data_IF_828947345406
#
_entry.id   IF_828947345406
#
_cell.length_a   1.000
_cell.length_b   1.000
_cell.length_c   1.000
_cell.angle_alpha   90.00
_cell.angle_beta   90.00
_cell.angle_gamma   90.00
#
_symmetry.space_group_name_H-M   'P 1'
#
loop_
_entity.id
_entity.type
_entity.pdbx_description
1 polymer ?
#
# COMPACT_ATOMS: atom_id res chain seq x y z
N UNK A 1 -20.16 8.89 16.60
CA UNK A 1 -20.75 7.77 15.66
C UNK A 1 -21.26 8.57 14.41
N UNK A 2 -20.26 8.97 13.07
CA UNK A 2 -20.38 9.98 11.89
C UNK A 2 -20.63 8.49 10.87
N UNK A 3 -21.66 8.24 10.23
CA UNK A 3 -21.78 7.18 9.27
C UNK A 3 -21.59 8.61 8.44
N UNK A 4 -20.77 8.22 7.28
CA UNK A 4 -19.93 8.66 6.51
C UNK A 4 -21.16 8.48 4.89
N UNK A 5 -21.99 9.52 4.86
CA UNK A 5 -23.62 9.37 3.58
C UNK A 5 -22.85 10.01 2.48
N UNK A 6 -21.73 8.49 1.80
CA UNK A 6 -21.56 9.15 0.45
C UNK A 6 -22.76 9.88 -0.31
N UNK A 7 -22.42 10.86 -1.04
CA UNK A 7 -23.51 11.70 -2.00
C UNK A 7 -24.07 10.37 -2.85
N UNK A 8 -25.16 10.06 -3.02
CA UNK A 8 -25.79 9.16 -4.07
C UNK A 8 -25.33 9.39 -5.29
N UNK A 9 -24.50 8.55 -6.04
CA UNK A 9 -24.06 8.67 -7.17
C UNK A 9 -25.18 8.90 -7.80
N UNK A 10 -25.47 9.18 -9.81
CA UNK A 10 -25.94 8.96 -9.80
C UNK A 10 -25.65 7.45 -10.66
N UNK A 11 -26.79 6.42 -10.61
CA UNK A 11 -26.64 5.09 -11.33
C UNK A 11 -26.40 5.44 -12.86
N UNK A 12 -25.04 5.45 -13.17
CA UNK A 12 -24.56 5.38 -14.64
C UNK A 12 -24.78 3.68 -14.97
N UNK A 13 -26.48 3.69 -15.70
CA UNK A 13 -26.68 2.64 -16.41
C UNK A 13 -25.83 1.60 -17.44
N UNK A 14 -24.82 1.42 -16.94
CA UNK A 14 -23.71 0.21 -17.74
C UNK A 14 -23.41 -0.82 -17.55
N UNK A 15 -23.66 -1.67 -15.98
CA UNK A 15 -23.44 -2.86 -16.18
C UNK A 15 -24.38 -3.62 -15.37
N UNK A 16 -24.65 -3.99 -16.36
CA UNK A 16 -25.55 -5.66 -15.62
C UNK A 16 -24.67 -6.65 -15.51
N UNK A 17 -24.46 -6.55 -14.01
CA UNK A 17 -23.98 -7.12 -13.24
C UNK A 17 -24.66 -7.74 -12.13
N UNK A 18 -24.78 -8.89 -11.60
CA UNK A 18 -25.63 -9.28 -10.42
C UNK A 18 -24.55 -8.35 -8.96
N UNK A 19 -25.47 -7.97 -8.19
CA UNK A 19 -25.18 -7.00 -7.03
C UNK A 19 -23.84 -7.25 -6.46
N UNK A 20 -23.18 -6.67 -7.02
CA UNK A 20 -21.70 -7.07 -5.78
C UNK A 20 -21.65 -6.50 -4.51
N UNK A 21 -21.32 -8.41 -3.86
CA UNK A 21 -21.74 -7.55 -2.21
C UNK A 21 -20.26 -7.11 -1.73
N UNK A 22 -20.87 -6.12 -1.42
CA UNK A 22 -19.89 -5.09 -0.59
C UNK A 22 -18.97 -5.84 0.58
N UNK A 23 -17.74 -5.37 0.52
CA UNK A 23 -16.80 -6.50 1.72
C UNK A 23 -17.04 -5.31 3.00
N UNK A 24 -18.18 -6.08 3.45
CA UNK A 24 -18.60 -4.98 4.52
C UNK A 24 -17.68 -5.80 5.93
N UNK A 25 -16.66 -4.95 6.22
CA UNK A 25 -15.68 -4.74 7.26
C UNK A 25 -15.65 -3.43 8.03
N UNK A 26 -15.80 -3.45 9.71
CA UNK A 26 -15.38 -2.36 10.50
C UNK A 26 -14.60 -1.47 10.16
N UNK A 27 -14.56 -0.27 9.89
CA UNK A 27 -13.79 1.31 9.91
C UNK A 27 -12.79 0.88 11.09
N UNK A 28 -11.40 0.65 10.16
CA UNK A 28 -10.57 1.23 11.41
C UNK A 28 -10.69 2.38 12.47
N UNK A 29 -9.78 2.13 13.66
CA UNK A 29 -9.31 3.17 14.87
C UNK A 29 -9.23 4.26 13.85
N UNK A 30 -9.88 5.60 13.50
CA UNK A 30 -9.24 7.17 13.33
C UNK A 30 -9.22 7.61 14.21
N UNK A 31 -7.79 8.52 14.14
CA UNK A 31 -7.26 9.33 15.25
C UNK A 31 -7.57 10.33 14.83
N UNK A 32 -8.02 11.67 15.22
CA UNK A 32 -8.34 12.86 15.23
C UNK A 32 -7.04 13.65 15.74
N UNK A 33 -6.04 13.68 15.14
CA UNK A 33 -4.62 14.31 15.87
C UNK A 33 -5.10 16.01 15.64
N UNK A 34 -5.39 16.53 14.92
CA UNK A 34 -5.76 17.77 14.82
C UNK A 34 -7.11 18.04 16.69
N UNK A 35 -7.60 17.74 17.02
CA UNK A 35 -8.00 17.77 18.22
C UNK A 35 -7.19 17.34 19.38
N UNK A 36 -6.29 16.28 18.89
CA UNK A 36 -5.52 15.47 20.29
C UNK A 36 -4.94 16.90 20.71
N UNK A 37 -4.63 16.31 22.51
CA UNK A 37 -4.29 17.42 23.50
C UNK A 37 -3.30 16.77 23.97
N UNK A 38 -2.92 15.47 23.52
CA UNK A 38 -1.67 14.54 24.31
C UNK A 38 -0.26 15.17 23.88
N UNK A 39 0.95 14.90 24.43
CA UNK A 39 2.33 15.58 23.95
C UNK A 39 2.59 15.00 22.82
N UNK A 40 2.19 13.08 22.46
CA UNK A 40 2.84 12.65 21.23
C UNK A 40 1.93 13.22 20.12
N UNK A 41 0.59 13.18 20.32
CA UNK A 41 -0.58 13.11 19.02
C UNK A 41 0.19 14.75 18.47
N UNK A 42 -0.05 15.60 19.44
CA UNK A 42 0.75 17.14 18.95
C UNK A 42 1.97 17.40 18.03
N UNK A 43 3.02 15.87 18.53
CA UNK A 43 4.45 16.21 18.25
C UNK A 43 4.41 15.50 16.88
N UNK A 44 3.36 14.49 16.40
CA UNK A 44 2.91 13.78 15.34
C UNK A 44 2.33 15.11 14.46
N UNK A 45 1.23 15.88 14.56
CA UNK A 45 0.61 16.52 13.84
C UNK A 45 1.81 17.75 13.44
N UNK A 46 2.55 17.89 14.65
CA UNK A 46 3.57 19.13 14.08
C UNK A 46 4.48 19.00 12.85
N UNK A 47 5.18 17.39 13.27
CA UNK A 47 6.14 16.91 12.27
C UNK A 47 5.45 16.96 11.18
N UNK A 48 4.38 16.43 10.63
CA UNK A 48 3.37 15.93 9.76
C UNK A 48 3.18 17.56 8.88
N UNK A 49 2.78 18.10 9.57
CA UNK A 49 2.57 19.79 8.98
C UNK A 49 3.72 20.42 8.58
N UNK A 50 5.17 20.33 9.34
CA UNK A 50 6.52 20.56 8.54
C UNK A 50 6.89 20.23 7.35
N UNK A 51 6.16 18.64 7.50
CA UNK A 51 7.33 17.84 6.24
C UNK A 51 6.38 18.26 5.17
N UNK A 52 4.95 18.35 4.97
CA UNK A 52 3.97 19.10 4.00
C UNK A 52 4.60 20.27 3.62
N UNK A 53 4.77 21.43 4.58
CA UNK A 53 5.09 22.54 4.10
C UNK A 53 6.35 22.62 3.46
N UNK A 54 7.51 21.98 4.13
CA UNK A 54 8.73 22.22 3.45
C UNK A 54 9.49 21.13 2.44
N UNK A 55 9.11 19.99 2.52
CA UNK A 55 9.58 18.64 1.74
C UNK A 55 8.77 18.24 0.49
N UNK A 56 9.15 18.02 -0.78
CA UNK A 56 8.52 17.32 -1.76
C UNK A 56 8.12 15.89 -1.41
N UNK A 57 7.11 15.29 -2.03
CA UNK A 57 6.66 14.01 -2.47
C UNK A 57 7.82 13.12 -2.40
N UNK A 58 8.47 13.55 -3.12
CA UNK A 58 9.94 12.34 -3.44
C UNK A 58 11.22 12.72 -2.40
N UNK A 59 11.74 12.06 -2.30
CA UNK A 59 12.99 11.69 -1.61
C UNK A 59 14.49 12.13 -2.28
N UNK A 60 15.55 12.09 -2.15
CA UNK A 60 16.98 12.64 -2.73
C UNK A 60 17.16 11.60 -3.68
N UNK A 61 16.49 10.25 -3.85
CA UNK A 61 16.77 8.91 -4.93
C UNK A 61 15.33 9.32 -5.59
N UNK A 62 14.89 9.89 -6.01
CA UNK A 62 13.48 9.88 -6.39
C UNK A 62 12.17 8.86 -6.64
N UNK A 63 12.39 8.65 -5.07
CA UNK A 63 11.47 7.81 -4.73
C UNK A 63 10.36 8.49 -3.81
N UNK A 64 9.11 8.36 -3.69
CA UNK A 64 7.64 8.55 -2.72
C UNK A 64 8.47 9.04 -1.11
N UNK A 65 8.40 10.39 -0.66
CA UNK A 65 8.47 10.58 0.84
C UNK A 65 7.79 9.67 1.74
N UNK A 66 8.80 8.67 2.49
CA UNK A 66 7.76 8.17 3.79
C UNK A 66 7.90 8.25 4.66
N UNK A 67 8.89 9.43 5.01
CA UNK A 67 8.86 9.90 6.24
C UNK A 67 7.28 9.77 7.11
N UNK A 68 7.09 10.21 6.80
CA UNK A 68 5.13 10.37 7.32
C UNK A 68 5.07 8.98 7.27
N UNK A 69 4.74 7.91 6.37
CA UNK A 69 4.67 6.32 6.90
C UNK A 69 4.97 6.03 7.83
N UNK A 70 6.41 6.29 8.21
CA UNK A 70 7.33 6.08 9.49
C UNK A 70 6.58 6.90 10.67
N UNK A 71 6.37 7.72 11.16
CA UNK A 71 6.16 8.65 11.93
C UNK A 71 4.65 8.27 12.35
N UNK A 72 3.66 7.99 11.27
CA UNK A 72 2.43 7.61 11.72
C UNK A 72 2.69 6.05 12.25
N UNK A 73 3.53 4.89 11.49
CA UNK A 73 3.26 3.84 12.05
C UNK A 73 4.11 3.71 13.66
N UNK A 74 4.80 4.60 13.63
CA UNK A 74 5.77 4.38 14.75
C UNK A 74 4.32 4.96 15.89
N UNK A 75 3.31 6.02 15.70
CA UNK A 75 3.04 7.12 16.51
C UNK A 75 1.83 5.64 17.10
N UNK A 76 1.54 5.07 16.21
CA UNK A 76 0.08 4.14 15.95
C UNK A 76 0.92 2.61 17.13
N UNK A 77 2.08 2.93 16.79
CA UNK A 77 2.86 1.64 17.87
C UNK A 77 3.03 2.38 19.08
N UNK A 78 2.42 3.32 19.10
CA UNK A 78 2.86 3.99 21.12
C UNK A 78 4.68 4.79 20.89
N UNK A 79 4.81 5.40 20.20
CA UNK A 79 6.45 6.28 20.20
C UNK A 79 5.91 7.49 20.79
N UNK A 80 6.38 8.06 21.28
CA UNK A 80 6.37 9.31 22.44
C UNK A 80 6.65 10.70 21.48
N UNK A 81 6.90 12.22 22.32
CA UNK A 81 6.86 12.79 20.98
C UNK A 81 8.53 12.96 21.05
N UNK A 82 9.50 12.38 21.82
CA UNK A 82 10.78 12.75 21.77
C UNK A 82 11.80 11.76 20.94
N UNK A 83 10.43 10.68 20.94
CA UNK A 83 11.24 9.47 19.77
C UNK A 83 10.75 9.89 18.15
N UNK A 84 9.64 10.35 18.17
CA UNK A 84 9.03 10.69 16.83
C UNK A 84 9.98 12.39 16.41
N UNK A 85 10.24 12.79 17.51
CA UNK A 85 11.27 14.14 16.52
C UNK A 85 12.48 13.34 15.99
N UNK A 86 13.27 12.42 17.05
CA UNK A 86 14.07 11.96 16.55
C UNK A 86 14.45 11.23 15.21
N UNK A 87 13.18 10.20 15.15
CA UNK A 87 12.90 9.52 13.89
C UNK A 87 12.88 10.86 12.45
N UNK A 88 12.35 11.99 12.69
CA UNK A 88 12.28 13.09 12.11
C UNK A 88 13.45 13.79 11.57
N UNK A 89 14.67 14.14 12.78
CA UNK A 89 15.91 14.48 12.74
C UNK A 89 16.60 13.14 11.85
N UNK A 90 16.43 12.04 12.19
CA UNK A 90 17.78 10.92 11.26
C UNK A 90 16.87 10.99 9.98
N UNK A 91 15.97 10.74 9.58
CA UNK A 91 15.55 10.89 8.15
C UNK A 91 15.36 12.04 7.05
N UNK A 92 15.69 13.50 8.08
CA UNK A 92 15.90 14.50 7.25
C UNK A 92 16.64 14.94 6.50
N UNK A 93 17.90 14.49 6.24
CA UNK A 93 19.13 14.23 5.37
C UNK A 93 18.65 13.60 4.10
N UNK A 94 17.55 12.90 3.85
CA UNK A 94 17.33 12.24 2.74
C UNK A 94 16.45 13.17 2.11
N UNK A 95 15.46 14.01 2.75
CA UNK A 95 14.34 14.70 1.98
C UNK A 95 14.66 15.66 1.35
N UNK A 96 13.23 16.21 0.68
CA UNK A 96 13.96 16.86 -0.65
C UNK A 96 13.35 18.14 -0.64
N UNK A 97 13.46 19.58 -0.67
CA UNK A 97 12.67 20.90 -0.21
C UNK A 97 11.81 20.94 -1.56
N UNK A 98 10.86 21.37 -1.69
CA UNK A 98 9.73 21.73 -2.21
C UNK A 98 10.51 22.60 -3.59
N UNK A 99 10.17 22.16 -4.89
CA UNK A 99 10.74 23.25 -6.02
C UNK A 99 9.74 23.59 -6.75
N UNK A 100 9.47 24.83 -7.61
CA UNK A 100 8.88 25.40 -8.23
C UNK A 100 8.79 24.01 -9.26
N UNK A 101 6.69 24.15 -9.75
CA UNK A 101 6.59 23.31 -10.66
C UNK A 101 6.60 24.11 -12.01
N UNK A 102 6.83 23.37 -13.30
CA UNK A 102 7.07 24.31 -14.31
C UNK A 102 6.04 25.34 -14.64
N UNK A 103 4.30 24.97 -14.05
CA UNK A 103 3.19 25.74 -14.58
C UNK A 103 1.91 25.34 -13.46
N UNK A 104 1.06 26.04 -12.94
CA UNK A 104 0.09 25.72 -12.14
C UNK A 104 -0.72 24.64 -13.25
N UNK A 105 -1.22 24.18 -12.33
CA UNK A 105 -2.66 23.23 -12.36
C UNK A 105 -3.66 23.38 -12.39
N UNK A 106 -4.51 23.01 -13.24
CA UNK A 106 -6.02 24.02 -13.27
C UNK A 106 -7.04 22.43 -13.47
N UNK A 107 -8.29 22.99 -13.34
CA UNK A 107 -9.46 22.06 -13.28
C UNK A 107 -9.44 21.55 -14.81
N UNK A 108 -9.65 22.24 -15.83
CA UNK A 108 -8.99 21.82 -17.38
C UNK A 108 -8.11 21.32 -18.08
N UNK A 109 -7.36 21.63 -17.47
CA UNK A 109 -5.66 20.42 -17.65
C UNK A 109 -5.24 19.84 -16.65
N UNK A 110 -5.10 19.26 -15.88
CA UNK A 110 -4.49 18.65 -14.75
C UNK A 110 -4.73 16.94 -15.48
N UNK A 111 -5.36 16.74 -15.92
CA UNK A 111 -5.67 15.35 -16.62
C UNK A 111 -3.99 15.27 -17.81
N UNK A 112 -3.77 16.34 -18.54
CA UNK A 112 -2.51 16.29 -19.45
C UNK A 112 -1.30 16.26 -18.56
N UNK A 113 -1.17 16.60 -17.47
CA UNK A 113 -0.29 16.61 -16.72
C UNK A 113 0.29 15.13 -15.78
N UNK A 114 -0.72 13.96 -15.75
CA UNK A 114 -0.86 13.13 -15.19
C UNK A 114 0.34 12.23 -15.24
N UNK A 115 0.99 11.59 -14.60
CA UNK A 115 2.42 10.33 -15.11
C UNK A 115 4.05 12.03 -14.72
N UNK A 116 3.99 12.82 -14.49
CA UNK A 116 4.32 14.18 -14.63
C UNK A 116 5.23 14.59 -13.16
N UNK A 117 6.25 14.23 -12.78
CA UNK A 117 6.91 13.99 -11.76
C UNK A 117 7.14 15.28 -11.02
N UNK A 118 7.53 16.44 -12.34
CA UNK A 118 7.91 17.60 -12.21
C UNK A 118 6.81 18.48 -11.49
N UNK A 119 5.85 18.30 -11.93
CA UNK A 119 4.62 18.78 -11.32
C UNK A 119 4.13 18.79 -10.02
N UNK A 120 4.73 17.68 -9.19
CA UNK A 120 4.57 17.29 -7.37
C UNK A 120 4.02 18.06 -6.69
N UNK A 121 4.77 19.45 -6.94
CA UNK A 121 4.25 20.48 -5.83
C UNK A 121 2.75 21.41 -7.14
N UNK A 122 2.44 21.58 -8.04
CA UNK A 122 1.27 22.01 -8.85
C UNK A 122 0.35 20.98 -8.16
N UNK A 123 0.35 19.72 -8.47
CA UNK A 123 -0.85 18.76 -7.56
C UNK A 123 -1.29 18.94 -6.33
N UNK A 124 0.03 18.84 -5.88
CA UNK A 124 -0.55 19.62 -4.09
C UNK A 124 -1.19 20.61 -4.19
N UNK A 125 -0.64 21.84 -4.84
CA UNK A 125 -1.67 23.29 -4.68
C UNK A 125 -2.83 23.04 -5.21
N UNK A 126 -2.70 22.12 -6.55
CA UNK A 126 -4.37 22.04 -6.84
C UNK A 126 -5.35 21.28 -6.23
N UNK A 127 -5.20 20.36 -5.35
CA UNK A 127 -5.44 19.55 -4.70
C UNK A 127 -6.33 20.20 -3.47
N UNK A 128 -5.40 20.94 -2.92
CA UNK A 128 -5.49 22.18 -2.09
C UNK A 128 -6.58 23.02 -2.09
N UNK A 129 -6.37 24.13 -3.40
CA UNK A 129 -7.34 24.67 -4.43
C UNK A 129 -8.83 24.22 -4.22
N UNK A 130 -8.73 23.11 -5.04
CA UNK A 130 -9.95 22.36 -4.90
C UNK A 130 -10.49 22.00 -3.48
N UNK A 131 -9.81 21.32 -2.39
CA UNK A 131 -10.62 21.40 -0.91
C UNK A 131 -11.23 22.69 -0.71
N UNK A 132 -10.22 23.93 -0.84
CA UNK A 132 -11.04 24.98 -0.48
C UNK A 132 -12.30 25.08 -1.29
N UNK A 133 -12.50 24.89 -2.47
CA UNK A 133 -13.67 25.22 -3.15
C UNK A 133 -15.12 24.39 -2.72
N UNK A 134 -14.29 22.89 -2.06
CA UNK A 134 -15.53 22.03 -1.33
C UNK A 134 -15.44 22.38 -0.20
N UNK A 135 -15.70 23.04 0.53
CA UNK A 135 -15.56 23.49 1.91
C UNK A 135 -14.85 23.40 2.69
N UNK A 136 -13.30 23.01 2.43
CA UNK A 136 -12.29 22.68 3.26
C UNK A 136 -12.66 20.82 3.52
N UNK A 137 -13.81 19.94 2.80
CA UNK A 137 -14.63 18.61 3.30
C UNK A 137 -13.54 17.82 2.20
N UNK A 138 -12.10 17.60 2.75
CA UNK A 138 -11.26 16.68 2.22
C UNK A 138 -11.49 15.46 1.15
N UNK A 139 -12.55 14.58 2.17
CA UNK A 139 -12.96 13.27 1.67
C UNK A 139 -13.86 13.81 0.50
N UNK A 140 -14.42 14.47 0.19
CA UNK A 140 -15.24 15.21 -0.54
C UNK A 140 -14.11 15.01 -1.96
N UNK A 141 -13.59 16.05 -1.48
CA UNK A 141 -12.08 16.00 -3.39
C UNK A 141 -11.45 14.34 -3.30
N UNK A 142 -11.15 13.86 -2.10
CA UNK A 142 -10.84 12.27 -2.54
C UNK A 142 -11.90 11.67 -3.41
N UNK A 143 -13.45 11.58 -3.09
CA UNK A 143 -14.17 11.37 -4.01
C UNK A 143 -14.49 11.61 -5.01
N UNK A 144 -14.25 12.93 -5.21
CA UNK A 144 -14.49 13.66 -6.93
C UNK A 144 -13.46 12.84 -7.84
N UNK A 145 -11.94 12.94 -7.50
CA UNK A 145 -11.28 12.66 -8.19
C UNK A 145 -10.60 11.35 -8.14
N UNK A 146 -10.79 10.36 -7.00
CA UNK A 146 -10.74 9.10 -7.21
C UNK A 146 -11.92 8.24 -8.13
N UNK A 147 -12.80 8.20 -7.78
CA UNK A 147 -14.45 7.68 -8.21
C UNK A 147 -15.58 8.49 -8.71
N UNK A 148 -15.03 9.63 -9.52
CA UNK A 148 -16.15 9.87 -9.80
C UNK A 148 -15.56 11.14 -11.14
N UNK A 149 -16.89 10.99 -12.41
CA UNK A 149 -16.43 11.57 -13.67
C UNK A 149 -16.01 9.98 -14.94
N UNK A 150 -16.17 10.82 -15.73
CA UNK A 150 -15.29 9.67 -16.85
C UNK A 150 -13.91 8.51 -16.97
N UNK A 151 -13.36 9.47 -16.03
CA UNK A 151 -11.62 8.66 -16.28
C UNK A 151 -11.53 9.18 -14.70
N UNK A 152 -11.96 8.06 -13.82
CA UNK A 152 -11.62 8.53 -12.26
C UNK A 152 -9.50 8.28 -11.95
N UNK A 153 -9.23 8.73 -11.07
CA UNK A 153 -7.32 8.64 -11.19
C UNK A 153 -7.34 7.22 -10.17
N UNK A 154 -8.51 6.59 -10.05
CA UNK A 154 -8.71 5.21 -9.37
C UNK A 154 -7.48 4.27 -9.32
N UNK A 155 -7.36 4.07 -10.39
CA UNK A 155 -6.16 3.23 -10.88
C UNK A 155 -4.89 3.92 -10.50
N UNK A 156 -4.53 5.27 -10.55
CA UNK A 156 -3.34 5.84 -9.75
C UNK A 156 -2.73 5.36 -8.46
N UNK A 157 -3.85 4.79 -7.56
CA UNK A 157 -3.84 4.85 -6.43
C UNK A 157 -2.64 3.69 -6.07
N UNK A 158 -3.00 2.69 -6.85
CA UNK A 158 -2.07 1.55 -6.93
C UNK A 158 -0.65 1.77 -7.81
N UNK A 159 -0.62 2.63 -8.50
CA UNK A 159 1.02 2.96 -9.14
C UNK A 159 2.17 3.51 -8.12
N UNK A 160 3.64 3.03 -8.56
CA UNK A 160 4.67 3.46 -7.73
C UNK A 160 4.68 1.96 -6.82
N UNK A 161 3.87 0.48 -6.83
CA UNK A 161 3.47 -0.27 -6.12
C UNK A 161 2.91 0.09 -4.72
N UNK A 162 1.91 0.83 -5.05
CA UNK A 162 0.79 1.07 -4.02
C UNK A 162 1.09 2.15 -2.71
N UNK A 163 1.93 3.10 -3.29
CA UNK A 163 2.70 3.82 -2.35
C UNK A 163 1.50 5.03 -2.03
N UNK A 164 0.96 5.40 -3.13
CA UNK A 164 0.00 6.71 -2.94
C UNK A 164 -1.26 5.87 -2.49
N UNK A 165 -2.08 4.61 -2.50
CA UNK A 165 -2.69 4.23 -1.27
C UNK A 165 -2.09 4.06 -0.08
N UNK A 166 -0.96 3.59 0.11
CA UNK A 166 -0.48 3.67 1.46
C UNK A 166 -0.68 5.13 2.22
N UNK A 167 -0.34 6.23 1.84
CA UNK A 167 -0.34 7.51 2.15
C UNK A 167 -1.94 7.93 2.14
N UNK A 168 -2.72 7.60 1.68
CA UNK A 168 -3.84 7.51 1.43
C UNK A 168 -5.01 7.25 2.76
N UNK A 169 -4.11 5.49 3.43
CA UNK A 169 -4.49 5.06 4.15
C UNK A 169 -4.16 5.61 5.39
N UNK A 170 -3.18 6.48 5.47
CA UNK A 170 -2.62 7.20 6.67
C UNK A 170 -3.83 8.30 7.02
N UNK A 171 -3.84 9.20 5.81
CA UNK A 171 -4.89 10.24 5.73
C UNK A 171 -5.92 9.97 6.41
N UNK A 172 -6.53 8.68 6.14
CA UNK A 172 -7.75 8.22 7.03
C UNK A 172 -7.64 7.67 8.40
N UNK A 173 -6.59 7.22 8.51
CA UNK A 173 -6.23 7.18 9.63
C UNK A 173 -6.02 7.79 10.86
N UNK A 174 -5.35 9.15 10.25
CA UNK A 174 -5.24 10.19 11.26
C UNK A 174 -6.09 11.41 10.91
N UNK A 175 -7.06 11.03 10.04
CA UNK A 175 -7.97 12.21 9.67
C UNK A 175 -7.56 13.74 9.07
N UNK A 176 -6.26 13.42 8.79
CA UNK A 176 -5.41 14.44 7.34
C UNK A 176 -5.77 14.44 6.42
N UNK A 177 -6.26 15.89 6.41
CA UNK A 177 -6.30 16.92 4.99
C UNK A 177 -5.05 16.80 4.58
N UNK A 178 -4.04 17.01 4.75
CA UNK A 178 -3.02 17.38 4.29
C UNK A 178 -2.29 16.15 3.58
N UNK A 179 -1.94 15.10 4.64
CA UNK A 179 -1.76 13.79 4.09
C UNK A 179 -3.17 12.81 2.50
N UNK A 180 -4.19 13.70 2.58
CA UNK A 180 -4.98 13.92 1.89
C UNK A 180 -4.62 14.09 0.25
N UNK A 181 -4.35 15.44 0.32
CA UNK A 181 -3.99 15.97 -0.80
C UNK A 181 -2.27 15.64 -1.09
N UNK A 182 -1.60 15.05 -0.50
CA UNK A 182 -0.32 14.99 -0.96
C UNK A 182 -0.18 13.05 -1.73
N UNK A 183 -1.47 12.01 -1.38
CA UNK A 183 -1.60 11.27 -1.53
C UNK A 183 -2.12 11.25 -3.05
N UNK A 184 -3.03 12.40 -2.96
CA UNK A 184 -3.69 12.88 -4.13
C UNK A 184 -2.55 12.94 -5.34
N UNK A 185 -1.96 13.74 -4.74
CA UNK A 185 -0.72 14.34 -5.93
C UNK A 185 0.12 13.72 -6.16
N UNK A 186 0.43 12.32 -5.42
CA UNK A 186 1.53 11.10 -5.84
C UNK A 186 0.48 10.19 -6.53
N UNK A 187 -0.47 10.14 -6.18
CA UNK A 187 -1.43 9.28 -7.20
C UNK A 187 -1.19 9.55 -8.85
N UNK A 188 -1.53 11.40 -8.54
CA UNK A 188 -1.67 12.52 -9.86
C UNK A 188 -0.19 11.67 -10.69
N UNK A 189 1.37 12.54 -9.54
CA UNK A 189 2.24 12.45 -10.57
C UNK A 189 2.84 10.95 -10.90
N UNK A 190 2.69 9.88 -9.93
CA UNK A 190 2.81 8.53 -10.26
C UNK A 190 2.27 7.35 -11.38
N UNK A 191 0.94 8.66 -11.91
CA UNK A 191 0.15 7.56 -12.73
C UNK A 191 0.66 7.02 -13.73
N UNK A 192 0.46 5.73 -14.04
CA UNK A 192 0.82 5.13 -15.54
C UNK A 192 -0.53 4.44 -15.83
N UNK A 193 -0.74 4.02 -17.05
CA UNK A 193 -1.68 3.18 -18.05
C UNK A 193 -1.33 1.66 -17.51
N UNK A 194 -1.00 1.18 -16.86
CA UNK A 194 -0.65 0.08 -16.74
C UNK A 194 -1.95 -0.83 -16.20
N UNK A 195 -2.50 -0.09 -15.10
CA UNK A 195 -3.78 -1.06 -14.56
C UNK A 195 -4.99 -0.16 -15.35
N UNK A 196 -5.00 0.46 -15.98
CA UNK A 196 -6.26 0.84 -16.96
C UNK A 196 -6.09 0.10 -18.30
N UNK A 197 -5.22 -0.39 -18.57
CA UNK A 197 -5.05 -1.10 -19.69
C UNK A 197 -5.43 -3.09 -19.20
N UNK A 198 -5.54 -2.90 -17.75
CA UNK A 198 -6.20 -4.44 -17.52
C UNK A 198 -7.72 -4.42 -17.33
N UNK A 199 -8.33 -3.50 -16.84
CA UNK A 199 -9.67 -2.87 -16.55
C UNK A 199 -9.99 -3.02 -18.35
N UNK A 200 -9.98 -3.23 -19.29
CA UNK A 200 -10.14 -2.83 -20.97
C UNK A 200 -11.02 -4.21 -21.30
N UNK A 201 -12.06 -4.10 -21.41
CA UNK A 201 -13.42 -5.54 -21.82
C UNK A 201 -12.62 -6.34 -23.15
N UNK A 202 -11.81 -5.85 -23.59
CA UNK A 202 -10.98 -6.69 -24.81
C UNK A 202 -9.97 -7.54 -23.97
N UNK A 203 -9.68 -6.97 -22.85
CA UNK A 203 -8.56 -8.28 -21.73
C UNK A 203 -9.58 -9.27 -20.94
N UNK A 204 -10.78 -8.65 -20.76
CA UNK A 204 -11.97 -9.50 -19.79
C UNK A 204 -12.70 -10.58 -20.82
N UNK A 205 -12.53 -10.09 -22.11
CA UNK A 205 -13.61 -11.45 -23.22
C UNK A 205 -12.60 -12.59 -23.20
N UNK A 206 -11.39 -12.36 -23.04
CA UNK A 206 -10.28 -13.61 -22.79
C UNK A 206 -10.59 -14.45 -21.53
N UNK A 207 -10.87 -15.70 -21.63
CA UNK A 207 -11.66 -16.88 -20.48
C UNK A 207 -10.00 -17.04 -20.12
N UNK A 208 -9.89 -17.18 -18.39
CA UNK A 208 -8.83 -17.44 -17.53
C UNK A 208 -8.79 -19.04 -18.31
N UNK A 209 -7.71 -19.50 -18.58
CA UNK A 209 -6.82 -20.57 -18.76
C UNK A 209 -6.96 -21.72 -17.78
N UNK A 210 -7.19 -21.42 -16.59
CA UNK A 210 -7.65 -22.19 -15.32
C UNK A 210 -8.61 -20.85 -14.16
N UNK A 211 -9.01 -21.65 -13.26
CA UNK A 211 -9.45 -21.16 -12.23
C UNK A 211 -9.20 -21.20 -11.07
N UNK A 212 -8.68 -20.43 -9.24
CA UNK A 212 -8.98 -20.82 -8.31
C UNK A 212 -9.70 -19.37 -7.61
N UNK A 213 -10.20 -20.11 -6.23
CA UNK A 213 -10.69 -19.35 -5.41
C UNK A 213 -9.22 -19.26 -4.61
N UNK A 214 -7.88 -19.95 -4.51
CA UNK A 214 -7.29 -20.25 -3.32
C UNK A 214 -5.80 -19.15 -4.47
N UNK A 215 -5.35 -17.91 -3.49
CA UNK A 215 -4.16 -17.34 -4.01
C UNK A 215 -3.13 -18.24 -4.26
N UNK A 216 -3.16 -18.94 -2.99
CA UNK A 216 -1.96 -19.50 -2.59
C UNK A 216 -1.67 -21.05 -3.71
N UNK A 217 -2.71 -21.62 -4.12
CA UNK A 217 -3.00 -22.59 -5.36
C UNK A 217 -2.29 -21.41 -6.78
N UNK A 218 -3.09 -20.43 -6.75
CA UNK A 218 -2.69 -19.64 -7.78
C UNK A 218 -1.20 -19.90 -7.68
N UNK A 219 -0.08 -19.01 -6.41
CA UNK A 219 1.14 -18.57 -6.38
C UNK A 219 1.72 -20.06 -6.77
N UNK A 220 1.55 -21.43 -6.25
CA UNK A 220 2.26 -22.57 -6.76
C UNK A 220 2.02 -22.78 -7.84
N UNK A 221 1.34 -22.62 -8.98
CA UNK A 221 0.93 -22.80 -10.46
C UNK A 221 1.77 -21.65 -11.15
N UNK A 222 1.96 -20.80 -10.70
CA UNK A 222 2.89 -19.66 -10.92
C UNK A 222 4.46 -20.07 -11.00
N UNK A 223 4.37 -20.75 -9.77
CA UNK A 223 5.85 -21.47 -9.40
C UNK A 223 6.63 -22.30 -10.20
N UNK A 224 5.39 -23.28 -10.65
CA UNK A 224 5.89 -24.69 -11.93
C UNK A 224 5.79 -23.82 -13.40
N UNK A 225 5.01 -22.95 -13.43
CA UNK A 225 5.13 -22.33 -14.76
C UNK A 225 6.13 -22.52 -15.29
N UNK A 226 6.52 -23.33 -16.76
CA UNK A 226 7.62 -23.39 -17.22
C UNK A 226 7.87 -21.80 -18.10
N UNK A 227 7.06 -21.53 -18.75
CA UNK A 227 7.35 -20.13 -19.31
C UNK A 227 7.58 -18.50 -18.60
N UNK A 228 7.92 -19.01 -16.55
CA UNK A 228 8.94 -18.04 -16.42
C UNK A 228 10.08 -18.79 -15.99
N UNK A 229 10.30 -19.90 -16.60
CA UNK A 229 11.78 -20.31 -16.10
C UNK A 229 12.56 -19.89 -17.24
N UNK A 230 14.06 -19.61 -15.78
CA UNK A 230 15.46 -18.19 -16.59
C UNK A 230 14.64 -16.68 -17.17
N UNK A 231 13.45 -16.48 -17.01
CA UNK A 231 13.23 -15.22 -17.51
C UNK A 231 14.07 -13.83 -16.95
N UNK A 232 14.21 -14.52 -15.97
CA UNK A 232 15.33 -13.23 -15.00
C UNK A 232 16.20 -14.35 -14.36
N UNK A 233 17.72 -13.52 -14.49
CA UNK A 233 18.83 -13.74 -13.76
C UNK A 233 18.86 -13.68 -12.13
N UNK A 234 18.21 -12.52 -11.69
CA UNK A 234 18.62 -12.39 -10.57
C UNK A 234 17.00 -11.43 -9.98
N UNK A 235 16.62 -11.68 -9.03
CA UNK A 235 15.77 -10.80 -8.54
C UNK A 235 15.83 -9.15 -8.62
N UNK A 236 14.76 -8.50 -8.81
CA UNK A 236 15.15 -6.97 -8.58
C UNK A 236 13.61 -6.30 -9.31
N UNK A 237 13.71 -4.86 -9.32
CA UNK A 237 12.93 -4.35 -9.60
C UNK A 237 12.92 -3.90 -11.24
N UNK A 238 13.82 -4.55 -11.86
CA UNK A 238 14.10 -4.14 -13.52
C UNK A 238 13.30 -5.27 -14.32
N UNK A 239 13.18 -6.42 -13.13
CA UNK A 239 12.33 -7.52 -14.14
C UNK A 239 10.80 -6.89 -13.50
N UNK A 240 10.05 -5.87 -12.77
CA UNK A 240 9.05 -5.59 -13.00
C UNK A 240 8.67 -4.53 -13.82
N UNK A 241 9.40 -3.97 -14.34
CA UNK A 241 9.02 -3.29 -15.23
C UNK A 241 9.19 -3.96 -16.50
N UNK A 242 10.49 -4.82 -16.89
CA UNK A 242 10.10 -6.02 -18.15
C UNK A 242 8.76 -7.18 -17.89
N UNK A 243 8.08 -7.51 -16.47
CA UNK A 243 6.69 -8.08 -16.64
C UNK A 243 5.22 -6.87 -17.02
N UNK A 244 5.42 -6.05 -16.25
CA UNK A 244 4.33 -5.17 -17.08
C UNK A 244 4.51 -4.22 -18.53
N UNK A 245 5.60 -3.97 -18.65
CA UNK A 245 5.54 -3.70 -20.23
C UNK A 245 5.80 -4.55 -21.51
N UNK A 246 6.77 -5.46 -21.51
CA UNK A 246 7.23 -6.57 -22.56
C UNK A 246 6.85 -8.01 -22.29
N UNK A 247 6.00 -8.44 -21.14
CA UNK A 247 5.82 -9.83 -20.78
C UNK A 247 4.48 -10.10 -20.00
N UNK A 248 3.49 -9.05 -20.27
CA UNK A 248 2.20 -8.93 -19.42
C UNK A 248 1.69 -10.13 -19.80
N UNK A 249 1.48 -10.44 -20.94
CA UNK A 249 0.65 -11.99 -20.96
C UNK A 249 0.66 -13.17 -20.10
N UNK A 250 2.14 -13.27 -19.57
CA UNK A 250 2.45 -14.38 -18.69
C UNK A 250 1.71 -13.59 -17.80
N UNK A 251 1.78 -12.74 -16.99
CA UNK A 251 1.13 -12.18 -15.95
C UNK A 251 -0.12 -12.33 -15.48
N UNK A 252 -0.78 -11.66 -16.98
CA UNK A 252 -2.24 -11.66 -17.48
C UNK A 252 -3.05 -13.28 -17.06
N UNK A 253 -2.13 -14.18 -17.41
CA UNK A 253 -2.38 -15.71 -17.34
C UNK A 253 -3.18 -15.76 -16.19
N UNK A 254 -2.04 -15.92 -14.84
CA UNK A 254 -2.15 -16.08 -13.24
C UNK A 254 -3.04 -15.11 -12.26
N UNK A 255 -3.16 -13.71 -13.23
CA UNK A 255 -4.05 -12.91 -12.26
C UNK A 255 -5.61 -12.63 -12.54
N UNK A 256 -5.84 -13.67 -14.09
CA UNK A 256 -7.07 -13.34 -14.03
C UNK A 256 -7.56 -14.68 -13.64
N UNK A 257 -6.76 -15.48 -12.80
CA UNK A 257 -7.35 -17.12 -12.57
C UNK A 257 -7.62 -16.70 -11.45
N UNK A 258 -7.49 -15.43 -10.75
CA UNK A 258 -8.45 -15.47 -8.72
C UNK A 258 -9.73 -15.26 -9.29
N UNK A 259 -10.42 -16.37 -9.09
CA UNK A 259 -11.75 -16.44 -8.75
C UNK A 259 -12.11 -16.07 -7.50
N UNK A 260 -12.72 -14.37 -7.98
CA UNK A 260 -13.51 -14.08 -6.05
C UNK A 260 -15.03 -14.38 -6.29
N UNK A 261 -15.21 -15.03 -5.40
CA UNK A 261 -16.77 -16.01 -4.80
C UNK A 261 -17.28 -15.12 -3.24
N UNK A 262 -16.43 -15.15 -2.36
CA UNK A 262 -16.33 -14.97 -1.08
C UNK A 262 -14.83 -13.83 -0.79
N UNK A 263 -15.49 -12.42 -0.87
CA UNK A 263 -14.72 -11.48 -1.28
C UNK A 263 -14.26 -11.39 0.43
N UNK A 264 -14.58 -11.59 1.29
CA UNK A 264 -14.22 -11.12 2.81
C UNK A 264 -13.61 -12.04 2.76
N UNK A 265 -13.41 -13.69 3.16
CA UNK A 265 -12.33 -14.64 3.27
C UNK A 265 -11.57 -14.71 2.53
N UNK A 266 -11.64 -14.32 0.99
CA UNK A 266 -10.92 -14.62 -0.23
C UNK A 266 -9.99 -13.27 0.20
N UNK A 267 -10.46 -12.02 1.17
CA UNK A 267 -9.39 -10.89 1.31
C UNK A 267 -8.40 -11.35 2.18
N UNK A 268 -9.25 -12.38 3.33
CA UNK A 268 -8.86 -12.54 4.28
C UNK A 268 -7.34 -13.43 4.01
N UNK A 269 -7.74 -14.68 3.22
CA UNK A 269 -6.44 -15.17 2.40
C UNK A 269 -5.47 -14.84 1.98
N UNK A 270 -5.66 -13.56 1.31
CA UNK A 270 -4.84 -12.47 0.34
C UNK A 270 -3.94 -11.71 1.70
N UNK A 271 -4.38 -11.69 2.80
CA UNK A 271 -3.44 -10.74 3.62
C UNK A 271 -2.91 -11.94 4.49
N UNK A 272 -3.31 -13.26 4.50
CA UNK A 272 -2.27 -14.07 5.30
C UNK A 272 -0.90 -14.67 3.98
N UNK A 273 -1.49 -14.29 2.82
CA UNK A 273 -0.42 -14.59 1.72
C UNK A 273 0.49 -13.42 1.66
N UNK A 274 -0.01 -12.63 2.18
CA UNK A 274 0.85 -11.47 1.65
C UNK A 274 1.87 -11.65 3.33
N UNK A 275 1.24 -11.60 4.50
CA UNK A 275 2.54 -12.30 5.29
C UNK A 275 3.38 -13.57 5.08
N UNK A 276 2.57 -14.54 4.59
CA UNK A 276 3.73 -15.62 4.40
C UNK A 276 4.65 -15.49 3.63
N UNK A 277 4.60 -14.33 2.37
CA UNK A 277 5.11 -13.79 1.69
C UNK A 277 6.65 -14.02 1.75
N UNK A 278 6.27 -12.57 2.63
CA UNK A 278 7.36 -11.60 3.23
C UNK A 278 8.76 -13.12 4.35
N UNK A 279 7.22 -13.51 5.42
CA UNK A 279 8.13 -14.20 6.13
C UNK A 279 8.86 -15.86 6.04
N UNK A 280 7.64 -16.34 5.30
CA UNK A 280 7.92 -17.74 4.69
C UNK A 280 8.92 -17.50 3.77
N UNK A 281 8.96 -16.72 2.99
CA UNK A 281 10.16 -17.12 1.80
C UNK A 281 11.63 -16.50 2.24
N UNK A 282 12.13 -15.91 3.46
CA UNK A 282 13.14 -15.37 3.76
C UNK A 282 13.96 -17.01 4.27
N UNK A 283 15.29 -16.93 4.30
CA UNK A 283 15.96 -18.18 4.45
C UNK A 283 16.36 -18.52 5.56
N UNK A 284 16.13 -19.84 6.00
CA UNK A 284 16.42 -20.50 7.03
C UNK A 284 17.79 -20.53 7.34
N UNK A 285 18.75 -20.08 6.98
CA UNK A 285 20.17 -20.17 6.64
C UNK A 285 20.62 -18.72 7.79
N UNK A 286 19.96 -18.32 8.45
CA UNK A 286 20.19 -17.23 9.60
C UNK A 286 20.53 -16.18 8.89
N UNK A 287 20.72 -15.79 7.68
CA UNK A 287 21.50 -14.64 7.38
C UNK A 287 20.43 -13.35 7.69
N UNK A 288 19.31 -13.50 7.90
CA UNK A 288 18.19 -12.43 8.40
C UNK A 288 18.36 -11.43 7.30
N UNK A 289 18.04 -11.79 5.71
CA UNK A 289 17.68 -10.95 5.19
C UNK A 289 16.51 -11.15 4.64
N UNK A 290 15.62 -10.11 4.62
CA UNK A 290 13.87 -10.40 4.22
C UNK A 290 14.25 -9.42 2.85
N UNK A 291 12.93 -9.73 1.94
CA UNK A 291 12.79 -8.95 0.66
C UNK A 291 12.09 -7.67 1.40
N UNK A 292 12.02 -6.66 0.80
CA UNK A 292 11.43 -5.26 0.95
C UNK A 292 10.16 -5.21 -0.19
N UNK A 293 10.28 -5.56 -0.96
CA UNK A 293 9.50 -6.27 -2.05
C UNK A 293 7.79 -6.73 -1.76
N UNK A 294 8.16 -7.75 -0.65
CA UNK A 294 7.34 -8.04 0.10
C UNK A 294 6.88 -7.66 1.17
N UNK A 295 7.68 -6.90 1.61
CA UNK A 295 7.07 -5.88 3.08
C UNK A 295 6.05 -4.81 2.70
N UNK A 296 6.83 -4.25 1.28
CA UNK A 296 5.74 -3.54 0.92
C UNK A 296 4.82 -3.60 0.24
N UNK A 297 4.77 -5.26 -0.29
CA UNK A 297 3.31 -5.67 -0.44
C UNK A 297 2.43 -5.67 0.87
N UNK A 298 2.51 -6.29 1.75
CA UNK A 298 2.13 -6.47 3.19
C UNK A 298 1.57 -5.22 2.84
N UNK A 299 2.27 -4.05 3.33
CA UNK A 299 1.79 -2.56 3.51
C UNK A 299 0.87 -2.62 2.89
N UNK A 300 0.94 -2.57 1.60
CA UNK A 300 -0.49 -2.29 0.65
C UNK A 300 -1.49 -3.14 0.73
N UNK A 301 -1.25 -4.22 1.08
CA UNK A 301 -2.47 -5.37 1.60
C UNK A 301 -3.17 -4.20 2.80
N UNK A 302 -2.29 -3.87 3.80
CA UNK A 302 -2.94 -3.08 4.89
C UNK A 302 -3.86 -2.02 4.57
N UNK A 303 -3.29 -1.31 3.66
CA UNK A 303 -3.76 -0.14 2.94
C UNK A 303 -5.04 0.19 2.34
N UNK A 304 -5.18 -1.52 1.69
CA UNK A 304 -6.14 -1.98 0.99
C UNK A 304 -7.69 -2.15 2.61
N UNK A 305 -7.03 -2.76 3.25
CA UNK A 305 -7.95 -3.03 4.36
C UNK A 305 -8.25 -1.83 4.87
N UNK A 306 -7.46 -0.85 5.23
CA UNK A 306 -7.75 0.36 5.68
C UNK A 306 -8.71 1.22 4.85
N UNK A 307 -8.41 1.35 3.42
CA UNK A 307 -8.88 1.74 2.13
C UNK A 307 -10.67 1.29 2.38
N UNK A 308 -10.98 -0.61 2.03
CA UNK A 308 -12.10 -1.07 1.98
C UNK A 308 -13.88 -0.35 2.46
N UNK A 309 -13.36 0.27 3.93
CA UNK A 309 -14.97 0.60 4.08
C UNK A 309 -14.98 2.13 3.62
N UNK A 310 -13.89 2.90 3.07
CA UNK A 310 -14.33 3.87 2.60
C UNK A 310 -14.08 4.23 0.91
N UNK A 311 -13.94 3.49 0.42
CA UNK A 311 -14.09 3.28 -0.85
C UNK A 311 -15.58 2.75 -1.50
N UNK A 312 -16.22 3.25 -2.36
CA UNK A 312 -17.42 2.90 -2.97
C UNK A 312 -17.61 1.23 -3.92
N UNK A 313 -18.63 0.24 -3.16
CA UNK A 313 -18.83 -0.98 -3.12
C UNK A 313 -18.16 -1.08 -4.47
N UNK A 314 -18.71 -0.83 -5.75
CA UNK A 314 -18.20 -1.30 -7.32
C UNK A 314 -16.37 -0.93 -7.02
N UNK A 315 -15.87 -0.44 -6.42
CA UNK A 315 -14.50 -0.19 -6.52
C UNK A 315 -14.00 -1.72 -5.73
N UNK A 316 -14.68 -1.81 -4.68
CA UNK A 316 -13.79 -2.76 -3.71
C UNK A 316 -12.91 -4.14 -4.55
N UNK A 317 -13.81 -4.56 -5.47
CA UNK A 317 -13.40 -5.73 -6.17
C UNK A 317 -11.79 -5.57 -7.17
N UNK A 318 -12.41 -3.83 -7.76
CA UNK A 318 -10.97 -3.80 -8.77
C UNK A 318 -9.85 -3.47 -7.81
N UNK A 319 -9.84 -2.71 -6.31
CA UNK A 319 -8.80 -2.55 -5.19
C UNK A 319 -7.80 -3.90 -5.41
N UNK A 320 -8.92 -5.20 -4.91
CA UNK A 320 -8.48 -6.05 -4.41
C UNK A 320 -7.71 -7.22 -5.83
N UNK A 321 -8.30 -6.96 -7.20
CA UNK A 321 -7.64 -7.32 -8.15
C UNK A 321 -6.26 -6.35 -8.42
N UNK A 322 -6.29 -5.45 -8.72
CA UNK A 322 -5.27 -4.21 -8.93
C UNK A 322 -4.11 -4.68 -7.68
N UNK A 323 -4.20 -4.90 -6.04
CA UNK A 323 -3.72 -5.45 -5.28
C UNK A 323 -2.73 -7.07 -5.49
N UNK A 324 -3.71 -7.73 -6.23
CA UNK A 324 -3.01 -8.91 -6.46
C UNK A 324 -2.17 -9.17 -7.82
N UNK A 325 -2.60 -7.72 -8.73
CA UNK A 325 -1.54 -7.86 -9.76
C UNK A 325 -0.35 -7.43 -9.41
N UNK A 326 0.22 -6.31 -8.39
CA UNK A 326 1.20 -6.07 -7.92
C UNK A 326 1.61 -7.15 -7.35
N UNK A 327 1.29 -7.73 -6.24
CA UNK A 327 1.39 -8.82 -5.65
C UNK A 327 2.11 -10.07 -6.45
N UNK A 328 1.49 -10.45 -7.30
CA UNK A 328 1.86 -11.85 -8.48
C UNK A 328 3.30 -11.09 -9.41
N UNK A 329 3.36 -10.21 -9.65
CA UNK A 329 4.18 -9.31 -10.35
C UNK A 329 5.88 -9.19 -9.33
N UNK A 330 5.46 -9.21 -8.15
CA UNK A 330 6.42 -8.80 -7.24
C UNK A 330 6.80 -10.42 -7.12
N UNK A 331 6.07 -11.45 -6.79
CA UNK A 331 6.28 -12.52 -6.50
C UNK A 331 7.37 -13.33 -7.78
N UNK A 332 6.86 -12.54 -9.07
CA UNK A 332 7.94 -13.47 -10.48
C UNK A 332 8.92 -12.86 -10.30
N UNK A 333 9.02 -10.96 -10.14
CA UNK A 333 10.04 -10.56 -10.37
C UNK A 333 11.19 -10.73 -9.22
N UNK A 334 10.75 -11.22 -8.06
CA UNK A 334 11.31 -12.27 -6.53
C UNK A 334 12.26 -13.76 -7.40
N UNK A 335 11.81 -13.91 -8.31
CA UNK A 335 12.10 -15.76 -8.75
C UNK A 335 11.13 -16.62 -8.20
N UNK A 336 10.15 -16.33 -7.61
CA UNK A 336 9.20 -17.05 -7.38
C UNK A 336 9.67 -17.67 -6.08
N UNK A 337 9.94 -17.22 -5.13
CA UNK A 337 10.46 -18.07 -3.90
C UNK A 337 9.57 -19.17 -3.27
N UNK A 338 10.38 -20.30 -2.29
CA UNK A 338 9.17 -21.40 -1.30
C UNK A 338 8.02 -20.13 -0.84
N UNK A 339 7.17 -20.28 -0.32
CA UNK A 339 6.93 -20.17 1.18
C UNK A 339 6.63 -21.52 1.58
N UNK A 340 7.75 -20.72 3.10
CA UNK A 340 7.60 -22.07 4.07
C UNK A 340 6.78 -22.00 5.14
N UNK A 341 5.12 -22.27 5.21
CA UNK A 341 4.15 -21.82 6.17
C UNK A 341 4.94 -22.36 7.32
N UNK A 342 5.41 -23.49 7.63
CA UNK A 342 5.79 -24.80 8.47
C UNK A 342 6.45 -23.71 9.41
N UNK A 343 7.50 -22.76 9.03
CA UNK A 343 8.53 -21.98 9.83
C UNK A 343 7.28 -20.79 10.21
N UNK A 344 6.66 -20.21 9.60
CA UNK A 344 5.84 -19.61 10.79
C UNK A 344 5.02 -20.11 11.62
N UNK A 345 3.84 -21.65 11.22
CA UNK A 345 3.23 -22.30 11.88
C UNK A 345 4.29 -22.65 13.43
N UNK A 346 5.25 -23.48 13.13
CA UNK A 346 6.13 -23.85 14.19
C UNK A 346 6.76 -22.69 15.25
N UNK A 347 6.91 -21.56 14.47
CA UNK A 347 7.90 -20.46 15.47
C UNK A 347 7.84 -20.64 16.77
N UNK A 348 8.91 -20.64 17.65
CA UNK A 348 8.90 -20.46 18.91
C UNK A 348 8.55 -19.08 19.72
N UNK A 349 7.07 -18.54 20.45
CA UNK A 349 6.94 -17.19 20.51
C UNK A 349 8.10 -16.67 21.77
N UNK A 350 8.62 -18.04 22.44
CA UNK A 350 9.51 -17.84 23.64
C UNK A 350 9.09 -16.78 24.65
N UNK A 351 7.75 -16.46 24.79
CA UNK A 351 6.81 -15.62 25.90
C UNK A 351 6.73 -14.01 25.27
N UNK A 352 7.25 -14.16 23.95
CA UNK A 352 6.75 -12.49 23.22
C UNK A 352 5.69 -12.61 22.85
N UNK A 353 5.19 -11.04 23.00
CA UNK A 353 3.59 -10.82 22.84
C UNK A 353 3.63 -9.54 21.36
N UNK A 354 2.66 -9.07 21.23
CA UNK A 354 2.46 -7.38 20.48
C UNK A 354 2.84 -6.76 21.12
N UNK A 355 3.14 -6.78 22.56
CA UNK A 355 3.84 -5.23 23.34
C UNK A 355 5.30 -5.57 23.29
N UNK A 356 6.02 -6.80 23.22
CA UNK A 356 7.73 -6.66 22.83
C UNK A 356 7.53 -6.29 21.22
N UNK A 357 6.43 -6.78 20.40
CA UNK A 357 6.88 -6.48 18.87
C UNK A 357 6.81 -4.94 18.86
N UNK A 358 5.81 -4.21 19.31
CA UNK A 358 5.54 -2.89 19.51
C UNK A 358 6.90 -1.97 20.07
N UNK A 359 7.49 -2.60 21.34
CA UNK A 359 8.04 -1.54 21.46
C UNK A 359 9.91 -1.94 21.04
N UNK A 360 9.74 -3.20 19.93
CA UNK A 360 10.80 -3.67 19.29
C UNK A 360 10.83 -2.20 18.06
N UNK A 361 9.59 -2.18 17.33
CA UNK A 361 9.44 -1.44 16.66
C UNK A 361 9.70 0.18 16.92
N UNK A 362 9.54 0.70 17.90
CA UNK A 362 9.57 2.13 18.30
C UNK A 362 10.71 2.12 19.13
N UNK A 363 11.00 1.56 20.00
CA UNK A 363 12.81 1.60 20.91
C UNK A 363 13.97 0.19 20.11
N UNK A 364 13.71 0.15 19.33
CA UNK A 364 14.75 -1.18 19.01
C UNK A 364 15.90 -0.94 17.75
N UNK A 365 16.84 -1.37 17.49
CA UNK A 365 17.68 -1.20 16.25
C UNK A 365 16.97 -0.64 15.22
N UNK A 366 16.23 -0.66 14.79
CA UNK A 366 15.26 -0.46 13.26
C UNK A 366 14.36 0.10 13.70
N UNK A 367 14.17 0.64 14.45
CA UNK A 367 13.02 1.50 14.78
C UNK A 367 12.85 3.05 13.77
N UNK A 368 13.63 3.25 13.27
CA UNK A 368 14.10 4.25 12.07
C UNK A 368 13.46 3.76 10.53
N UNK A 369 13.72 2.56 10.37
CA UNK A 369 13.78 1.81 9.26
C UNK A 369 11.94 1.62 9.12
N UNK A 370 12.09 2.67 7.86
CA UNK A 370 10.33 2.53 7.45
C UNK A 370 9.55 1.10 7.32
N UNK A 371 9.89 0.62 6.51
CA UNK A 371 9.81 -0.92 6.02
C UNK A 371 9.41 -1.94 7.26
N UNK A 372 10.41 -1.77 8.38
CA UNK A 372 10.07 -3.00 9.63
C UNK A 372 9.24 -2.33 10.17
N UNK A 373 9.56 -1.39 10.68
CA UNK A 373 8.09 -0.34 11.65
C UNK A 373 6.69 -0.40 10.76
N UNK A 374 6.64 -0.46 9.28
CA UNK A 374 5.47 -0.94 8.90
C UNK A 374 5.13 -2.28 8.63
N UNK A 375 6.13 -2.98 8.72
CA UNK A 375 5.87 -4.74 8.31
C UNK A 375 5.07 -4.86 10.13
N UNK A 376 5.89 -4.36 11.19
CA UNK A 376 5.55 -5.03 12.57
C UNK A 376 4.27 -4.66 12.93
N UNK A 377 3.66 -3.06 12.63
CA UNK A 377 2.19 -2.23 12.67
C UNK A 377 1.55 -3.42 11.78
N UNK A 378 1.77 -3.90 10.16
CA UNK A 378 0.77 -4.32 9.34
C UNK A 378 0.52 -5.44 10.26
N UNK A 379 1.37 -6.31 10.48
CA UNK A 379 0.85 -7.73 11.07
C UNK A 379 0.39 -8.06 12.21
N UNK A 380 0.39 -6.61 12.71
CA UNK A 380 -0.91 -6.54 14.36
C UNK A 380 -1.67 -6.40 13.54
N UNK A 381 -2.29 -5.23 12.62
CA UNK A 381 -3.66 -4.98 12.45
C UNK A 381 -3.89 -5.90 11.71
N UNK A 382 -3.53 -6.98 10.70
CA UNK A 382 -4.02 -7.80 10.43
C UNK A 382 -4.78 -8.89 11.82
N UNK A 383 -3.26 -9.41 12.53
CA UNK A 383 -4.15 -9.62 13.74
C UNK A 383 -5.70 -9.84 14.75
N UNK A 384 -5.73 -7.94 14.78
CA UNK A 384 -6.06 -7.58 15.20
C UNK A 384 -8.12 -7.49 14.13
N UNK A 385 -7.60 -7.82 12.97
CA UNK A 385 -9.04 -7.97 11.57
C UNK A 385 -9.21 -9.04 11.56
N UNK A 386 -8.88 -9.95 11.77
CA UNK A 386 -8.79 -11.73 11.35
C UNK A 386 -9.13 -12.51 12.54
N UNK A 387 -8.33 -11.57 13.42
CA UNK A 387 -8.30 -12.72 14.96
C UNK A 387 -7.06 -13.74 14.51
N UNK A 388 -6.53 -14.15 15.40
CA UNK A 388 -5.39 -14.78 15.79
C UNK A 388 -4.73 -15.86 16.43
N UNK A 389 -6.24 -17.02 16.45
CA UNK A 389 -6.56 -18.00 17.45
C UNK A 389 -5.37 -18.97 17.58
N UNK A 390 -5.11 -19.15 16.42
CA UNK A 390 -3.43 -19.88 16.53
C UNK A 390 -2.17 -19.04 16.17
N UNK A 391 -1.93 -17.78 16.71
CA UNK A 391 -1.26 -17.15 16.73
C UNK A 391 -0.13 -17.20 15.33
N UNK A 392 -0.68 -16.97 13.98
CA UNK A 392 0.00 -17.04 13.17
C UNK A 392 0.78 -15.76 12.71
N UNK A 393 0.14 -15.11 12.98
CA UNK A 393 0.56 -13.04 12.41
C UNK A 393 1.63 -12.94 13.88
N UNK A 394 0.70 -12.97 14.68
CA UNK A 394 2.20 -13.10 15.93
C UNK A 394 3.55 -13.85 15.59
N UNK A 395 3.09 -14.96 15.61
CA UNK A 395 4.18 -15.48 15.05
C UNK A 395 5.57 -15.17 14.10
N UNK A 396 4.90 -14.54 13.20
CA UNK A 396 5.13 -14.04 12.15
C UNK A 396 5.92 -12.60 12.26
N UNK A 397 5.22 -12.31 13.17
CA UNK A 397 6.15 -10.90 13.58
C UNK A 397 7.24 -11.16 14.29
N UNK A 398 6.84 -11.85 15.52
CA UNK A 398 8.42 -12.51 16.15
C UNK A 398 9.41 -12.82 15.54
N UNK A 399 8.95 -13.65 14.79
CA UNK A 399 9.74 -14.54 13.78
C UNK A 399 10.81 -13.03 12.80
N UNK A 400 9.96 -12.03 12.29
CA UNK A 400 10.46 -11.24 11.05
C UNK A 400 11.20 -10.42 12.46
N UNK A 401 10.74 -9.89 13.56
CA UNK A 401 11.79 -8.87 14.49
C UNK A 401 12.73 -9.85 15.35
N UNK A 402 12.71 -10.90 15.30
CA UNK A 402 13.87 -11.99 15.71
C UNK A 402 14.94 -11.98 14.79
N UNK A 403 14.95 -11.85 13.62
CA UNK A 403 15.47 -12.55 12.55
C UNK A 403 16.07 -11.04 11.73
N UNK A 404 15.27 -10.31 11.80
CA UNK A 404 15.22 -9.11 10.77
C UNK A 404 17.20 -8.77 10.81
N UNK A 405 17.90 -8.42 9.76
CA UNK A 405 19.27 -7.75 9.76
C UNK A 405 19.28 -6.87 8.80
N UNK A 406 18.61 -6.97 7.69
CA UNK A 406 18.87 -6.21 6.63
C UNK A 406 17.85 -6.05 5.62
N UNK A 407 17.44 -5.57 4.50
CA UNK A 407 16.76 -5.57 3.59
C UNK A 407 17.37 -6.12 1.93
N UNK A 408 16.87 -7.74 1.88
CA UNK A 408 17.60 -7.67 0.20
C UNK A 408 17.04 -6.47 -0.64
N UNK A 409 18.13 -6.72 -1.42
CA UNK A 409 17.75 -6.25 -2.92
C UNK A 409 18.09 -4.21 -2.40
N UNK A 410 19.30 -4.11 -3.89
CA UNK A 410 19.55 -2.73 -4.24
C UNK A 410 18.37 -1.65 -5.21
N UNK A 411 18.34 -0.95 -4.42
CA UNK A 411 17.24 0.08 -4.69
C UNK A 411 18.19 1.20 -5.33
N UNK A 412 17.76 0.73 -6.50
CA UNK A 412 17.43 1.47 -7.50
C UNK A 412 16.67 2.64 -8.14
N UNK A 413 16.94 3.89 -8.20
CA UNK A 413 15.45 4.43 -8.52
C UNK A 413 14.77 4.38 -9.49
N UNK A 414 13.17 4.00 -8.72
CA UNK A 414 12.31 3.83 -10.13
C UNK A 414 12.07 5.21 -11.28
N UNK A 415 11.78 4.66 -12.73
CA UNK A 415 10.77 5.14 -13.54
C UNK A 415 9.79 4.01 -13.49
N UNK A 416 8.68 3.76 -13.15
CA UNK A 416 8.13 2.81 -13.23
C UNK A 416 6.56 3.75 -13.66
#
# INVERSE_FOLDING_TARGET
MFTVRWPSLPSLGLFSSSPTQAIDLPPVNVHETEAAQDKPARAFKHLLKLNHVENSLFDCRNFPNQIIHLLSSSFLQGADADILGHIYEEEASDLVKWKGSPAEITTLDWRGHLGCRGFDRAFVDFFEDEMVHLGYEWKEVVAEYLFTGKEPMFDSIMACLGLPLIHLAYAFEMDSRELAMEALALAATCHNDIYKSLEDPKHSKNEASYESKSLFAILDLVRQDKDLDGLFPTPGSDNLNTLFVSRNAVLLKHWKAWRIENPIEQFRESQELAAALLVGTAAVDSTGHYDWFFALNLATSHAVRVMLPFIPPQFQISLLRQWWLVCVGIYVAQLRPEIKMDQIRNYDLNGKDWEWVAGQAVNGEFSSNVYFVKTTRALKELASTWGDSDSFFLKAAVRFVTEFKCWRGNFVGYEL
#
